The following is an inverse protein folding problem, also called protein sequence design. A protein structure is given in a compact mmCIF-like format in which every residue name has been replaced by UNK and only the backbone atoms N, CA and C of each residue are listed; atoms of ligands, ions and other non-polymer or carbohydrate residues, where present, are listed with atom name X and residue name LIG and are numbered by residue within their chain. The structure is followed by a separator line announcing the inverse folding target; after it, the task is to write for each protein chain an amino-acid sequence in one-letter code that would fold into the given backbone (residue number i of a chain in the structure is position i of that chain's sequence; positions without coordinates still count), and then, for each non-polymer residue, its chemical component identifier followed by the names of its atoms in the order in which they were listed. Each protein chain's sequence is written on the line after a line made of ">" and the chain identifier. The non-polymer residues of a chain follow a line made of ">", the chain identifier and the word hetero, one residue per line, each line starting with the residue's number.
data_IF_032056917463
#
_entry.id   IF_032056917463
#
_cell.length_a   1.000
_cell.length_b   1.000
_cell.length_c   1.000
_cell.angle_alpha   90.00
_cell.angle_beta   90.00
_cell.angle_gamma   90.00
#
_symmetry.space_group_name_H-M   'P 1'
#
loop_
_entity.id
_entity.type
_entity.pdbx_description
1 polymer ?
#
# COMPACT_ATOMS: atom_id res chain seq x y z
N UNK A 1 16.17 -80.31 32.65
CA UNK A 1 16.80 -78.94 32.85
C UNK A 1 15.80 -78.14 32.19
N UNK A 2 14.93 -77.11 32.96
CA UNK A 2 13.97 -76.62 32.49
C UNK A 2 14.81 -75.06 32.12
N UNK A 3 14.71 -74.51 30.80
CA UNK A 3 14.94 -73.05 30.39
C UNK A 3 13.82 -71.81 30.82
N UNK A 4 14.52 -70.91 31.63
CA UNK A 4 14.36 -69.90 32.44
C UNK A 4 13.68 -69.05 31.13
N UNK A 5 12.49 -68.39 31.00
CA UNK A 5 11.51 -67.62 30.41
C UNK A 5 11.40 -66.09 30.89
N UNK A 6 12.55 -65.18 30.49
CA UNK A 6 12.80 -64.02 30.94
C UNK A 6 12.08 -62.32 30.40
N UNK A 7 10.44 -62.68 31.00
CA UNK A 7 9.77 -61.55 30.29
C UNK A 7 10.03 -60.32 30.69
N UNK A 8 10.98 -59.78 30.11
CA UNK A 8 11.41 -57.84 30.08
C UNK A 8 9.91 -57.81 30.26
N UNK A 9 8.94 -57.33 31.27
CA UNK A 9 8.09 -56.33 31.52
C UNK A 9 8.35 -54.75 30.60
N UNK A 10 7.42 -54.10 30.06
CA UNK A 10 8.07 -53.27 29.09
C UNK A 10 6.93 -52.25 29.95
N UNK A 11 6.79 -51.20 30.92
CA UNK A 11 6.18 -50.19 31.37
C UNK A 11 5.88 -49.50 29.83
N UNK A 12 4.82 -48.71 29.81
CA UNK A 12 4.29 -47.72 28.52
C UNK A 12 4.80 -46.48 29.02
N UNK A 13 5.47 -46.39 28.30
CA UNK A 13 6.14 -44.71 27.74
C UNK A 13 5.14 -43.74 28.48
N UNK A 14 5.12 -42.68 29.22
CA UNK A 14 3.89 -41.82 30.04
C UNK A 14 4.32 -40.58 28.59
N UNK A 15 3.47 -40.53 27.59
CA UNK A 15 3.40 -39.34 26.87
C UNK A 15 3.36 -38.24 27.15
N UNK A 16 4.72 -37.50 27.50
CA UNK A 16 4.55 -35.90 27.33
C UNK A 16 3.18 -35.23 26.80
N UNK A 17 2.49 -34.52 27.61
CA UNK A 17 1.78 -33.35 27.03
C UNK A 17 2.46 -32.24 26.32
N UNK A 18 1.86 -32.34 24.74
CA UNK A 18 2.32 -31.27 24.03
C UNK A 18 1.92 -30.06 24.70
N UNK A 19 2.97 -29.31 24.99
CA UNK A 19 2.45 -27.76 24.62
C UNK A 19 2.18 -27.34 23.79
N UNK A 20 0.84 -27.01 23.55
CA UNK A 20 0.12 -25.70 22.75
C UNK A 20 0.82 -24.28 23.05
N UNK A 21 1.75 -24.44 21.94
CA UNK A 21 2.28 -23.22 21.61
C UNK A 21 1.29 -22.71 21.41
N UNK A 22 0.53 -21.30 22.15
CA UNK A 22 -0.18 -20.37 21.67
C UNK A 22 1.00 -19.66 20.82
N UNK A 23 -0.29 -19.68 19.43
CA UNK A 23 0.34 -18.95 18.71
C UNK A 23 0.15 -17.04 19.28
N UNK A 24 0.72 -16.88 19.65
CA UNK A 24 1.14 -14.64 20.01
C UNK A 24 1.10 -14.71 18.43
N UNK A 25 0.02 -14.04 18.54
CA UNK A 25 -0.24 -13.00 17.20
C UNK A 25 0.95 -11.84 16.75
N UNK A 26 1.73 -12.84 16.49
CA UNK A 26 2.97 -11.88 15.70
C UNK A 26 2.79 -10.46 15.10
N UNK A 27 3.25 -9.44 15.64
CA UNK A 27 3.05 -8.41 14.93
C UNK A 27 3.55 -8.16 13.62
N UNK A 28 2.79 -8.03 12.85
CA UNK A 28 2.71 -8.04 10.85
C UNK A 28 4.18 -8.19 10.67
N UNK A 29 4.89 -9.16 10.32
CA UNK A 29 6.02 -8.76 9.84
C UNK A 29 5.67 -8.05 8.28
N UNK A 30 6.42 -7.76 7.74
CA UNK A 30 6.35 -6.70 6.38
C UNK A 30 6.63 -7.59 5.17
N UNK A 31 5.60 -7.59 4.58
CA UNK A 31 5.61 -9.04 3.46
C UNK A 31 6.46 -7.79 2.60
N UNK A 32 7.25 -8.76 1.78
CA UNK A 32 8.39 -8.55 0.86
C UNK A 32 7.82 -7.66 0.30
N UNK A 33 6.63 -7.16 -0.15
CA UNK A 33 6.15 -6.42 -1.02
C UNK A 33 5.43 -5.40 -0.65
N UNK A 34 5.52 -4.75 0.24
CA UNK A 34 4.71 -3.89 1.28
C UNK A 34 6.22 -2.39 1.49
N UNK A 35 5.21 -1.32 1.40
CA UNK A 35 6.22 -0.44 1.72
C UNK A 35 5.31 0.32 3.04
N UNK A 36 6.24 1.58 3.54
CA UNK A 36 6.17 2.24 4.17
C UNK A 36 5.67 3.75 4.17
N UNK A 37 4.40 3.81 4.31
CA UNK A 37 3.59 5.24 3.74
C UNK A 37 4.40 6.51 4.04
N UNK A 38 5.23 7.47 3.14
CA UNK A 38 5.70 8.77 3.35
C UNK A 38 4.96 9.81 4.61
N UNK A 39 3.60 9.66 4.32
CA UNK A 39 2.97 10.25 4.64
C UNK A 39 2.43 9.79 6.50
N UNK A 40 1.05 9.03 6.46
CA UNK A 40 0.90 8.42 7.24
C UNK A 40 1.69 7.46 8.15
N UNK A 41 2.88 6.57 7.73
CA UNK A 41 3.64 5.84 8.59
C UNK A 41 3.30 4.54 8.32
N UNK A 42 1.92 4.58 7.93
CA UNK A 42 1.36 3.11 7.81
C UNK A 42 1.68 1.63 6.80
N UNK A 43 2.08 0.82 7.11
CA UNK A 43 2.69 -0.17 6.10
C UNK A 43 1.78 -0.74 5.23
N UNK A 44 1.99 -0.13 3.39
CA UNK A 44 0.95 -0.46 2.60
C UNK A 44 1.23 -1.55 1.21
N UNK A 45 0.45 -2.68 1.51
CA UNK A 45 0.56 -3.90 0.21
C UNK A 45 0.73 -2.65 -1.06
N UNK A 46 1.72 -3.39 -1.72
CA UNK A 46 1.69 -3.16 -3.44
C UNK A 46 0.86 -3.53 -3.89
N UNK A 47 -0.05 -4.53 -4.01
CA UNK A 47 -1.17 -5.21 -4.13
C UNK A 47 -2.36 -4.13 -3.95
N UNK A 48 -3.30 -3.73 -5.16
CA UNK A 48 -4.39 -2.50 -4.96
C UNK A 48 -5.52 -3.08 -6.28
N UNK A 49 -6.79 -3.18 -5.84
CA UNK A 49 -7.69 -3.33 -6.69
C UNK A 49 -7.69 -1.76 -7.13
N UNK A 50 -8.19 -3.32 -8.54
CA UNK A 50 -8.13 -2.12 -9.60
C UNK A 50 -6.88 -1.48 -10.31
N UNK A 51 -5.91 -1.47 -9.97
CA UNK A 51 -4.40 -1.18 -10.51
C UNK A 51 -3.23 -2.31 -10.40
N UNK A 52 -2.56 -2.13 -11.19
CA UNK A 52 -1.67 -2.62 -11.69
C UNK A 52 -0.18 -2.49 -10.86
N UNK A 53 -0.15 -1.15 -10.41
CA UNK A 53 0.54 -0.53 -10.11
C UNK A 53 0.40 0.66 -9.00
N UNK A 54 0.62 0.42 -7.60
CA UNK A 54 -0.24 0.85 -6.41
C UNK A 54 1.46 2.01 -6.65
N UNK A 55 0.38 3.70 -6.55
CA UNK A 55 1.62 4.48 -6.64
C UNK A 55 1.46 5.45 -5.26
N UNK A 56 0.32 5.09 -4.34
CA UNK A 56 -0.31 6.02 -3.39
C UNK A 56 -0.91 5.31 -2.07
N UNK A 57 -0.80 6.03 -0.88
CA UNK A 57 -0.91 5.44 0.18
C UNK A 57 -2.55 5.16 0.45
N UNK A 58 -3.58 3.98 0.32
CA UNK A 58 -5.23 3.84 -0.05
C UNK A 58 -5.51 5.04 1.56
N UNK A 59 -4.63 5.20 2.76
CA UNK A 59 -5.32 5.82 4.04
C UNK A 59 -5.31 7.03 4.00
N UNK A 60 -3.82 7.63 3.26
CA UNK A 60 -4.08 9.27 3.38
C UNK A 60 -3.80 10.00 1.90
N UNK A 61 -3.87 9.25 0.90
CA UNK A 61 -3.34 9.20 -0.21
C UNK A 61 -2.43 9.95 -1.03
N UNK A 62 -1.36 9.98 0.28
CA UNK A 62 0.12 10.88 -0.29
C UNK A 62 0.97 9.48 -0.84
N UNK A 63 1.79 9.90 -1.92
CA UNK A 63 1.87 9.36 -3.23
C UNK A 63 4.18 9.78 -2.98
N UNK A 64 4.62 9.31 -3.49
CA UNK A 64 6.02 9.55 -3.90
C UNK A 64 6.32 9.86 -5.37
N UNK A 65 7.32 11.09 -5.62
CA UNK A 65 7.14 11.07 -7.18
C UNK A 65 8.38 10.33 -7.32
N UNK A 66 7.99 8.73 -7.80
CA UNK A 66 9.03 7.77 -8.10
C UNK A 66 8.83 7.89 -9.81
N UNK A 67 8.40 8.11 -10.29
CA UNK A 67 7.90 8.06 -11.84
C UNK A 67 8.24 8.92 -12.63
N UNK A 68 8.71 8.86 -14.21
CA UNK A 68 9.45 10.08 -14.42
C UNK A 68 8.28 10.70 -15.86
N UNK A 69 8.13 9.90 -16.65
CA UNK A 69 7.50 10.31 -17.79
C UNK A 69 5.98 9.18 -17.93
N UNK A 70 6.84 8.07 -17.80
CA UNK A 70 5.89 6.84 -18.12
C UNK A 70 5.58 6.38 -16.70
N UNK A 71 4.35 6.09 -16.70
CA UNK A 71 3.32 5.66 -15.24
C UNK A 71 4.38 4.11 -14.93
N UNK A 72 4.90 3.85 -13.73
CA UNK A 72 5.47 2.51 -13.12
C UNK A 72 6.70 2.87 -13.35
N UNK A 73 7.95 3.91 -14.57
CA UNK A 73 8.98 3.57 -14.81
C UNK A 73 9.89 3.75 -13.71
N UNK A 74 9.43 3.90 -12.53
CA UNK A 74 10.20 4.58 -11.16
C UNK A 74 11.47 5.22 -11.59
N UNK A 75 11.83 5.97 -13.07
CA UNK A 75 12.88 6.73 -13.13
C UNK A 75 13.10 7.96 -12.99
N UNK A 76 12.02 8.45 -11.86
CA UNK A 76 12.69 10.08 -11.27
C UNK A 76 13.51 10.42 -10.64
N UNK A 77 14.33 11.22 -10.41
CA UNK A 77 15.74 11.45 -9.64
C UNK A 77 15.01 12.01 -8.28
N UNK A 78 13.50 12.55 -8.33
CA UNK A 78 13.34 13.02 -7.13
C UNK A 78 13.25 12.85 -6.05
N UNK A 79 12.08 11.73 -6.14
CA UNK A 79 11.82 10.65 -4.83
C UNK A 79 11.10 11.50 -4.19
N UNK A 80 10.97 12.52 -4.45
CA UNK A 80 10.21 13.79 -2.99
C UNK A 80 8.80 13.11 -2.84
N UNK A 81 7.76 13.51 -1.49
CA UNK A 81 6.52 13.27 -1.70
C UNK A 81 5.85 13.80 -1.96
N UNK A 82 4.73 13.64 -3.05
CA UNK A 82 3.24 14.00 -3.06
C UNK A 82 2.78 14.14 -2.61
N UNK A 83 1.64 15.15 -2.44
CA UNK A 83 0.53 15.20 -2.00
C UNK A 83 -1.03 15.45 -3.01
N UNK A 84 -1.90 14.28 -2.45
CA UNK A 84 -3.19 14.36 -3.69
C UNK A 84 -3.21 16.24 -3.57
N UNK A 85 -3.94 16.43 -4.78
CA UNK A 85 -4.56 17.83 -4.71
C UNK A 85 -6.00 18.01 -5.23
N UNK A 86 -5.89 17.20 -6.14
CA UNK A 86 -7.46 17.20 -7.25
C UNK A 86 -7.84 15.93 -7.36
N UNK A 87 -8.63 15.96 -7.71
CA UNK A 87 -9.19 14.54 -8.51
C UNK A 87 -10.11 15.04 -9.96
N UNK A 88 -9.93 13.77 -10.56
CA UNK A 88 -10.19 14.44 -12.26
C UNK A 88 -10.83 13.24 -12.63
N UNK A 89 -12.14 12.73 -13.77
CA UNK A 89 -11.83 11.85 -14.15
C UNK A 89 -11.83 11.99 -15.83
N UNK A 90 -11.40 10.63 -16.15
CA UNK A 90 -11.11 10.64 -17.76
C UNK A 90 -12.26 10.28 -18.60
N UNK A 91 -12.04 10.37 -19.46
CA UNK A 91 -13.10 10.55 -20.57
C UNK A 91 -13.89 8.65 -20.51
N UNK A 92 -13.10 7.94 -20.26
CA UNK A 92 -13.85 7.02 -20.08
C UNK A 92 -14.50 6.90 -18.58
N UNK A 93 -14.37 7.35 -18.46
CA UNK A 93 -15.15 7.75 -16.75
C UNK A 93 -13.89 7.18 -15.39
N UNK A 94 -12.88 6.79 -15.75
CA UNK A 94 -11.83 6.33 -14.77
C UNK A 94 -11.55 7.64 -14.05
N UNK A 95 -11.34 7.44 -12.61
CA UNK A 95 -11.50 8.47 -11.71
C UNK A 95 -9.95 8.44 -11.10
N UNK A 96 -9.65 9.50 -11.60
CA UNK A 96 -8.00 9.67 -11.01
C UNK A 96 -7.50 11.36 -9.71
N UNK A 97 -6.32 10.53 -9.51
CA UNK A 97 -5.82 11.22 -8.09
C UNK A 97 -4.85 12.08 -8.44
N UNK A 98 -4.98 13.79 -8.83
CA UNK A 98 -3.93 14.50 -9.22
C UNK A 98 -3.02 14.69 -8.20
N UNK A 99 -1.70 14.12 -7.81
CA UNK A 99 -0.33 14.68 -7.43
C UNK A 99 0.66 15.43 -7.64
N UNK A 100 0.54 16.58 -6.33
CA UNK A 100 1.68 17.13 -6.21
C UNK A 100 2.85 17.05 -5.86
N UNK A 101 4.04 17.08 -6.16
CA UNK A 101 4.95 17.34 -5.61
C UNK A 101 5.85 18.34 -5.10
N UNK A 102 5.89 17.83 -3.63
CA UNK A 102 6.46 19.17 -2.76
C UNK A 102 7.76 19.73 -3.07
N UNK A 103 8.60 18.83 -3.67
CA UNK A 103 10.13 18.95 -4.02
C UNK A 103 10.24 20.01 -4.77
N UNK A 104 9.74 19.18 -6.11
CA UNK A 104 9.73 19.96 -7.84
C UNK A 104 9.05 20.57 -8.29
N UNK A 105 7.43 20.36 -7.52
CA UNK A 105 5.73 20.68 -8.13
C UNK A 105 5.73 20.21 -9.24
N UNK A 106 6.02 19.27 -9.65
CA UNK A 106 5.76 18.25 -10.73
C UNK A 106 4.27 17.98 -10.35
N UNK A 107 3.38 17.39 -11.07
CA UNK A 107 1.83 17.32 -11.13
C UNK A 107 1.97 15.63 -11.75
N UNK A 108 1.65 14.64 -11.28
CA UNK A 108 1.02 13.02 -11.45
C UNK A 108 -0.33 12.86 -11.52
N UNK A 109 -0.50 11.99 -12.12
CA UNK A 109 -2.39 11.39 -12.28
C UNK A 109 -2.22 10.26 -12.00
N UNK A 110 -3.07 9.35 -10.92
CA UNK A 110 -2.28 7.69 -10.36
C UNK A 110 -4.19 7.64 -10.52
N UNK A 111 -4.70 6.36 -10.69
CA UNK A 111 -5.96 5.94 -10.22
C UNK A 111 -6.20 5.94 -9.17
N UNK A 112 -7.86 6.31 -8.64
CA UNK A 112 -8.16 5.23 -7.92
C UNK A 112 -7.96 4.38 -7.61
N UNK A 113 -7.43 3.82 -6.34
CA UNK A 113 -7.62 2.31 -6.48
C UNK A 113 -9.12 2.08 -5.34
N UNK A 114 -9.59 0.54 -5.33
CA UNK A 114 -10.49 0.18 -4.58
C UNK A 114 -11.10 0.23 -3.70
N UNK A 115 -9.20 0.19 -2.78
CA UNK A 115 -9.34 -0.37 -1.12
C UNK A 115 -9.11 1.52 -0.58
N UNK A 116 -8.81 2.64 -1.20
CA UNK A 116 -8.85 4.09 -0.83
C UNK A 116 -9.53 4.39 -0.30
N UNK A 117 -9.62 5.46 0.92
CA UNK A 117 -10.52 5.66 2.07
C UNK A 117 -11.30 6.24 1.41
N UNK A 118 -12.29 5.83 1.42
CA UNK A 118 -13.30 7.07 0.76
C UNK A 118 -13.67 8.29 1.22
N UNK A 119 -13.76 8.47 2.74
CA UNK A 119 -13.47 10.14 3.60
C UNK A 119 -12.45 10.76 2.52
N UNK A 120 -11.28 10.02 2.35
CA UNK A 120 -10.42 10.92 1.59
C UNK A 120 -10.26 11.62 0.95
N UNK A 121 -11.17 10.53 -0.41
CA UNK A 121 -11.24 11.17 -1.34
C UNK A 121 -12.54 11.76 -1.43
N UNK A 122 -13.55 12.14 -0.52
CA UNK A 122 -15.03 13.04 -0.88
C UNK A 122 -14.12 14.47 -0.30
N UNK A 123 -13.27 14.52 0.91
CA UNK A 123 -12.63 15.49 1.33
C UNK A 123 -11.68 16.02 0.06
N UNK A 124 -11.12 15.52 -0.74
CA UNK A 124 -10.27 16.09 -1.57
C UNK A 124 -11.39 16.44 -3.00
N UNK A 125 -12.07 15.97 -3.00
CA UNK A 125 -12.93 16.01 -3.68
C UNK A 125 -13.96 17.15 -3.62
N UNK A 126 -14.30 17.84 -2.62
CA UNK A 126 -15.12 18.62 -1.92
C UNK A 126 -13.99 20.08 -1.82
N UNK A 127 -12.41 19.86 -1.74
CA UNK A 127 -11.55 20.83 -1.55
C UNK A 127 -11.68 21.93 -2.73
N UNK A 128 -11.60 22.92 -2.47
CA UNK A 128 -11.70 24.32 -2.94
C UNK A 128 -10.25 24.27 -3.81
N UNK A 129 -9.82 24.58 -5.24
CA UNK A 129 -8.77 24.29 -5.39
C UNK A 129 -8.13 25.45 -4.89
N UNK A 130 -7.71 25.52 -3.89
CA UNK A 130 -6.70 27.17 -3.48
C UNK A 130 -5.41 27.21 -3.93
N UNK A 131 -5.33 27.91 -4.46
CA UNK A 131 -4.13 28.42 -4.80
C UNK A 131 -3.16 28.01 -5.73
N UNK A 132 -3.29 27.46 -6.73
CA UNK A 132 -2.36 26.51 -7.60
C UNK A 132 -3.20 27.32 -8.63
N UNK A 133 -2.13 28.59 -9.51
CA UNK A 133 -2.94 29.52 -10.59
C UNK A 133 -3.64 28.35 -11.15
N UNK A 134 -4.91 29.24 -11.67
CA UNK A 134 -5.41 28.11 -12.85
C UNK A 134 -5.32 27.92 -14.50
N UNK A 135 -4.09 28.11 -14.24
CA UNK A 135 -3.11 27.37 -15.58
C UNK A 135 -2.88 26.54 -14.90
N UNK A 136 -2.41 25.64 -14.25
CA UNK A 136 -1.66 24.03 -13.97
C UNK A 136 -2.30 23.41 -13.73
N UNK A 137 -3.51 23.15 -13.00
CA UNK A 137 -4.40 22.17 -12.95
C UNK A 137 -5.21 22.45 -14.42
N UNK A 138 -5.25 23.18 -14.87
CA UNK A 138 -6.19 23.20 -16.19
C UNK A 138 -4.85 22.40 -17.21
N UNK A 139 -3.64 22.66 -17.28
CA UNK A 139 -3.24 21.94 -18.33
C UNK A 139 -2.75 20.37 -18.03
N UNK A 140 -3.20 19.98 -16.23
CA UNK A 140 -2.26 18.54 -16.45
C UNK A 140 -4.43 18.16 -16.34
N UNK A 141 -5.18 18.67 -16.31
CA UNK A 141 -6.62 18.09 -16.91
C UNK A 141 -7.08 18.06 -18.47
N UNK A 142 -5.77 18.32 -19.46
CA UNK A 142 -6.03 18.53 -20.97
C UNK A 142 -4.82 17.25 -21.21
N UNK A 143 -4.10 17.08 -20.39
CA UNK A 143 -3.15 15.94 -21.29
C UNK A 143 -3.37 14.41 -20.77
N UNK A 144 -4.61 14.33 -19.92
CA UNK A 144 -5.01 12.93 -19.76
C UNK A 144 -6.11 12.31 -20.52
#
# INVERSE_FOLDING_TARGET
>A
MPRRNNSRDRSPARRRPQRHKDVLHGHGGHRANDFKCAGCRLDVPLDAPGTAHRNHCPHCLVSLHVDHRIPGDRASPCRGRMEAVAMSARADGEWMLIHQCLSCGELSANRVAGDDNPLALVRLAIRPLQGTGTGIAHRALLTL
#
